data_IF_747629677649
#
_entry.id   IF_747629677649
#
_cell.length_a   1.000
_cell.length_b   1.000
_cell.length_c   1.000
_cell.angle_alpha   90.00
_cell.angle_beta   90.00
_cell.angle_gamma   90.00
#
_symmetry.space_group_name_H-M   'P 1'
#
loop_
_entity.id
_entity.type
_entity.pdbx_description
1 polymer ?
#
# COMPACT_ATOMS: atom_id res chain seq x y z
N UNK A 1 25.03 110.33 -38.66
CA UNK A 1 24.74 109.31 -37.71
C UNK A 1 23.37 109.11 -37.07
N UNK A 2 23.01 107.90 -36.74
CA UNK A 2 22.35 107.78 -36.35
C UNK A 2 21.93 105.96 -36.26
N UNK A 3 22.50 105.29 -36.03
CA UNK A 3 22.00 103.91 -35.74
C UNK A 3 21.92 103.02 -34.16
N UNK A 4 21.16 103.99 -33.18
CA UNK A 4 20.76 103.93 -31.45
C UNK A 4 19.70 103.31 -31.69
N UNK A 5 18.54 104.07 -32.61
CA UNK A 5 16.97 104.11 -32.40
C UNK A 5 16.44 102.52 -32.52
N UNK A 6 17.46 101.92 -33.71
CA UNK A 6 16.44 100.49 -34.40
C UNK A 6 16.37 99.23 -33.43
N UNK A 7 17.70 99.26 -32.77
CA UNK A 7 18.13 98.15 -31.82
C UNK A 7 17.30 97.66 -30.58
N UNK A 8 16.69 99.41 -30.04
CA UNK A 8 15.84 99.00 -28.74
C UNK A 8 14.56 99.07 -28.90
N UNK A 9 13.88 98.69 -30.65
CA UNK A 9 12.32 98.11 -30.74
C UNK A 9 12.32 97.22 -31.07
N UNK A 10 13.50 96.76 -31.94
CA UNK A 10 13.78 95.38 -31.78
C UNK A 10 13.37 94.41 -30.68
N UNK A 11 14.56 94.51 -29.64
CA UNK A 11 14.92 94.10 -28.38
C UNK A 11 12.89 94.21 -27.71
N UNK A 12 12.56 94.78 -27.54
CA UNK A 12 11.65 94.97 -26.81
C UNK A 12 10.05 94.66 -27.06
N UNK A 13 10.37 94.37 -28.86
CA UNK A 13 8.96 93.81 -29.42
C UNK A 13 9.86 92.51 -29.36
N UNK A 14 10.56 91.16 -29.04
CA UNK A 14 11.31 90.51 -29.13
C UNK A 14 10.55 89.28 -27.90
N UNK A 15 10.87 90.22 -26.90
CA UNK A 15 10.43 90.30 -25.62
C UNK A 15 8.99 90.51 -25.39
N UNK A 16 8.44 90.86 -25.56
CA UNK A 16 6.94 91.44 -25.17
C UNK A 16 5.57 89.82 -25.90
N UNK A 17 6.67 89.56 -26.99
CA UNK A 17 5.49 88.06 -27.24
C UNK A 17 5.94 86.55 -26.91
N UNK A 18 7.76 86.95 -26.32
CA UNK A 18 8.32 85.73 -26.03
C UNK A 18 7.95 84.81 -25.12
N UNK A 19 7.52 86.15 -23.83
CA UNK A 19 7.03 85.72 -22.54
C UNK A 19 6.17 84.82 -22.78
N UNK A 20 4.30 85.76 -23.33
CA UNK A 20 3.48 84.80 -23.50
C UNK A 20 3.33 83.77 -24.42
N UNK A 21 4.89 83.43 -25.14
CA UNK A 21 4.52 82.17 -25.71
C UNK A 21 5.18 81.07 -25.23
N UNK A 22 6.20 81.50 -23.97
CA UNK A 22 7.29 80.48 -23.51
C UNK A 22 6.19 80.15 -22.24
N UNK A 23 5.08 80.98 -21.33
CA UNK A 23 4.18 80.43 -20.97
C UNK A 23 3.16 79.66 -20.74
N UNK A 24 2.54 79.88 -22.34
CA UNK A 24 1.70 78.72 -23.32
C UNK A 24 2.62 77.10 -23.40
N UNK A 25 3.42 77.00 -23.68
CA UNK A 25 4.56 76.25 -24.16
C UNK A 25 4.70 75.63 -22.84
N UNK A 26 5.04 76.40 -21.62
CA UNK A 26 5.57 75.33 -20.60
C UNK A 26 4.23 75.22 -19.59
N UNK A 27 2.85 75.47 -20.13
CA UNK A 27 1.63 75.26 -19.30
C UNK A 27 1.20 74.07 -20.24
N UNK A 28 1.73 73.88 -21.30
CA UNK A 28 1.33 72.60 -22.36
C UNK A 28 2.53 71.61 -21.66
N UNK A 29 3.90 71.44 -21.56
CA UNK A 29 4.81 71.08 -21.35
C UNK A 29 4.38 70.06 -19.77
N UNK A 30 3.67 70.65 -18.90
CA UNK A 30 3.48 70.84 -17.69
C UNK A 30 2.61 70.03 -17.57
N UNK A 31 1.12 69.99 -18.57
CA UNK A 31 0.02 69.00 -19.08
C UNK A 31 0.59 67.99 -19.40
N UNK A 32 1.70 67.86 -20.22
CA UNK A 32 2.22 66.77 -20.45
C UNK A 32 2.71 65.95 -19.62
N UNK A 33 3.22 66.46 -18.62
CA UNK A 33 4.17 65.58 -17.94
C UNK A 33 3.28 65.22 -16.79
N UNK A 34 2.20 65.77 -16.26
CA UNK A 34 1.20 65.16 -15.51
C UNK A 34 0.28 63.61 -15.82
N UNK A 35 0.07 64.14 -17.21
CA UNK A 35 -0.73 63.20 -17.75
C UNK A 35 0.41 61.99 -18.00
N UNK A 36 1.55 61.98 -18.28
CA UNK A 36 2.71 60.89 -18.64
C UNK A 36 2.84 60.29 -17.02
N UNK A 37 2.80 61.19 -15.90
CA UNK A 37 3.24 60.25 -14.48
C UNK A 37 1.79 59.87 -14.43
N UNK A 38 0.54 60.29 -14.76
CA UNK A 38 -0.87 59.86 -14.16
C UNK A 38 -0.39 58.36 -14.73
N UNK A 39 -0.67 58.16 -16.36
CA UNK A 39 -0.22 57.06 -17.08
C UNK A 39 0.91 56.09 -16.41
N UNK A 40 1.91 56.54 -16.07
CA UNK A 40 3.04 55.51 -15.65
C UNK A 40 2.65 55.62 -14.10
N UNK A 41 1.78 56.22 -13.43
CA UNK A 41 1.59 55.10 -12.17
C UNK A 41 0.25 53.99 -12.33
N UNK A 42 -0.70 55.14 -13.21
CA UNK A 42 -1.70 53.58 -13.72
C UNK A 42 -0.58 52.33 -14.25
N UNK A 43 0.60 52.38 -15.02
CA UNK A 43 1.05 51.15 -15.41
C UNK A 43 1.67 50.80 -14.37
N UNK A 44 2.31 51.40 -13.45
CA UNK A 44 2.76 50.88 -12.01
C UNK A 44 2.01 50.19 -11.46
N UNK A 45 0.51 50.41 -10.85
CA UNK A 45 -0.36 49.89 -10.36
C UNK A 45 -0.57 48.29 -10.65
N UNK A 46 -0.85 48.66 -12.33
CA UNK A 46 -1.02 47.38 -12.95
C UNK A 46 0.13 46.39 -13.03
N UNK A 47 1.26 46.84 -13.10
CA UNK A 47 2.19 46.11 -12.74
C UNK A 47 2.37 45.08 -11.81
N UNK A 48 1.80 46.19 -10.53
CA UNK A 48 1.96 45.72 -8.88
C UNK A 48 0.89 44.79 -9.41
N UNK A 49 -0.25 44.68 -8.86
CA UNK A 49 -1.32 43.79 -9.41
C UNK A 49 -0.89 42.42 -10.01
N UNK A 50 -0.36 42.68 -11.41
CA UNK A 50 -0.57 41.30 -12.19
C UNK A 50 0.85 41.30 -10.99
N UNK A 51 1.93 41.31 -10.73
CA UNK A 51 2.77 40.44 -10.31
C UNK A 51 2.36 39.93 -8.52
N UNK A 52 1.91 40.50 -8.15
CA UNK A 52 0.92 40.06 -6.80
C UNK A 52 0.25 38.96 -7.37
N UNK A 53 -0.84 38.85 -8.30
CA UNK A 53 -1.28 37.62 -8.97
C UNK A 53 -0.49 36.88 -9.27
N UNK A 54 0.42 36.38 -9.79
CA UNK A 54 1.43 35.91 -10.39
C UNK A 54 2.21 35.39 -9.48
N UNK A 55 2.45 36.27 -8.21
CA UNK A 55 3.07 35.63 -7.08
C UNK A 55 2.28 34.37 -6.00
N UNK A 56 1.11 34.69 -6.59
CA UNK A 56 -0.36 33.99 -5.73
C UNK A 56 -0.46 32.59 -6.29
N UNK A 57 -0.30 32.65 -7.55
CA UNK A 57 -0.76 31.85 -8.20
C UNK A 57 0.47 30.70 -7.90
N UNK A 58 1.54 31.80 -8.43
CA UNK A 58 2.85 30.51 -8.15
C UNK A 58 2.97 30.12 -6.49
N UNK A 59 2.36 30.46 -5.36
CA UNK A 59 2.32 29.90 -3.93
C UNK A 59 1.64 29.37 -3.84
N UNK A 60 0.17 29.04 -5.06
CA UNK A 60 -1.14 27.93 -4.96
C UNK A 60 -0.64 27.24 -6.10
N UNK A 61 0.48 27.11 -7.14
CA UNK A 61 0.91 25.88 -7.46
C UNK A 61 2.17 25.38 -6.85
N UNK A 62 3.09 25.77 -5.70
CA UNK A 62 3.79 25.29 -5.49
C UNK A 62 3.32 24.17 -3.94
N UNK A 63 2.39 24.71 -3.40
CA UNK A 63 1.57 24.02 -2.22
C UNK A 63 0.88 22.94 -2.54
N UNK A 64 0.19 22.69 -3.91
CA UNK A 64 -0.40 21.54 -4.87
C UNK A 64 0.85 20.63 -5.03
N UNK A 65 1.67 21.13 -5.53
CA UNK A 65 3.05 20.32 -5.92
C UNK A 65 3.69 19.61 -4.53
N UNK A 66 3.74 20.36 -3.63
CA UNK A 66 4.38 19.90 -2.33
C UNK A 66 3.22 19.26 -1.85
N UNK A 67 1.84 19.27 -1.64
CA UNK A 67 0.78 18.57 -0.96
C UNK A 67 0.86 17.15 -2.17
N UNK A 68 1.32 17.09 -3.20
CA UNK A 68 1.07 15.81 -4.18
C UNK A 68 1.94 15.00 -3.65
N UNK A 69 3.59 15.84 -3.38
CA UNK A 69 4.81 14.77 -3.26
C UNK A 69 4.07 14.37 -1.76
N UNK A 70 4.13 14.85 -0.85
CA UNK A 70 4.04 14.24 0.23
C UNK A 70 2.69 13.24 0.37
N UNK A 71 1.66 13.24 -0.60
CA UNK A 71 0.95 11.82 -0.54
C UNK A 71 1.83 10.81 -1.14
N UNK A 72 2.36 11.03 -1.69
CA UNK A 72 3.60 10.33 -2.73
C UNK A 72 3.99 9.82 -1.71
N UNK A 73 4.99 10.35 -0.91
CA UNK A 73 5.76 9.72 0.67
C UNK A 73 4.56 9.02 1.21
N UNK A 74 3.78 9.21 1.61
CA UNK A 74 3.03 8.59 2.93
C UNK A 74 2.55 7.07 2.17
N UNK A 75 1.94 7.19 0.80
CA UNK A 75 1.38 5.97 -0.10
C UNK A 75 2.84 5.44 -0.06
N UNK A 76 3.89 5.78 -0.84
CA UNK A 76 5.40 4.82 -0.65
C UNK A 76 5.62 4.19 0.60
N UNK A 77 5.90 4.84 1.74
CA UNK A 77 6.17 4.17 2.99
C UNK A 77 4.80 3.13 3.74
N UNK A 78 3.59 3.47 3.03
CA UNK A 78 2.56 2.51 3.36
C UNK A 78 2.60 1.18 2.71
N UNK A 79 2.69 1.62 1.59
CA UNK A 79 2.94 0.03 0.61
C UNK A 79 4.09 -0.77 1.23
N UNK A 80 5.14 -0.14 0.87
CA UNK A 80 6.29 -0.72 1.75
C UNK A 80 6.49 -1.50 2.56
N UNK A 81 5.35 -0.88 4.09
CA UNK A 81 5.57 -1.38 5.21
C UNK A 81 4.50 -2.68 5.57
N UNK A 82 3.43 -2.02 4.65
CA UNK A 82 2.97 -3.36 4.09
C UNK A 82 3.21 -4.89 3.48
N UNK A 83 4.18 -4.56 2.58
CA UNK A 83 4.76 -5.39 1.91
C UNK A 83 5.87 -6.09 2.81
N UNK A 84 6.20 -5.73 3.53
CA UNK A 84 6.98 -5.55 4.78
C UNK A 84 6.41 -6.62 5.52
N UNK A 85 5.87 -6.38 6.31
CA UNK A 85 4.62 -7.32 6.97
C UNK A 85 4.32 -8.80 6.34
N UNK A 86 3.35 -8.40 5.20
CA UNK A 86 3.04 -9.79 4.49
C UNK A 86 3.89 -10.76 3.80
N UNK A 87 5.66 -10.26 3.84
CA UNK A 87 6.52 -11.09 3.41
C UNK A 87 7.12 -11.40 4.62
N UNK A 88 7.30 -10.89 6.06
CA UNK A 88 7.24 -11.78 7.41
C UNK A 88 6.75 -12.41 8.09
N UNK A 89 5.15 -12.40 7.57
CA UNK A 89 4.14 -13.67 7.96
C UNK A 89 4.40 -14.46 6.88
N UNK A 90 4.88 -14.29 6.03
CA UNK A 90 5.31 -15.68 5.17
C UNK A 90 5.94 -16.03 5.18
N UNK A 91 7.48 -15.56 5.41
CA UNK A 91 8.34 -16.02 5.71
C UNK A 91 8.19 -17.26 6.98
N UNK A 92 7.56 -16.41 8.25
CA UNK A 92 7.22 -17.39 9.33
C UNK A 92 6.14 -18.47 9.10
N UNK A 93 5.18 -18.25 7.97
CA UNK A 93 4.66 -19.56 7.47
C UNK A 93 5.10 -20.55 6.71
N UNK A 94 6.51 -20.01 5.91
CA UNK A 94 7.32 -21.17 5.13
C UNK A 94 7.88 -21.61 6.05
N UNK A 95 9.12 -21.29 7.11
CA UNK A 95 9.63 -21.69 7.67
C UNK A 95 9.43 -22.22 9.16
N UNK A 96 8.42 -22.86 8.74
CA UNK A 96 7.68 -23.92 9.77
C UNK A 96 8.05 -25.03 9.78
N UNK A 97 8.74 -25.56 10.65
CA UNK A 97 8.86 -26.33 11.24
C UNK A 97 8.26 -26.98 12.15
N UNK A 98 7.10 -27.65 12.11
CA UNK A 98 6.18 -27.80 12.83
C UNK A 98 6.26 -28.27 13.70
N UNK A 99 6.37 -27.81 15.40
CA UNK A 99 6.81 -28.02 16.58
C UNK A 99 5.89 -29.93 17.07
N UNK A 100 6.67 -30.49 17.41
CA UNK A 100 6.11 -31.63 18.08
C UNK A 100 5.35 -31.67 19.70
N UNK A 101 5.84 -31.23 20.53
CA UNK A 101 5.48 -30.32 21.43
C UNK A 101 4.20 -29.60 21.55
N UNK A 102 3.39 -30.21 22.47
CA UNK A 102 2.60 -28.99 22.78
C UNK A 102 2.95 -27.03 23.36
N UNK A 103 4.20 -26.90 24.17
CA UNK A 103 4.36 -25.94 24.40
C UNK A 103 5.10 -25.13 23.06
N UNK A 104 5.76 -25.98 22.40
CA UNK A 104 5.99 -25.10 21.55
C UNK A 104 5.28 -24.94 20.35
N UNK A 105 3.84 -25.56 20.07
CA UNK A 105 3.03 -25.28 18.98
C UNK A 105 2.58 -24.23 19.83
N UNK A 106 1.85 -24.25 21.12
CA UNK A 106 1.23 -22.91 21.88
C UNK A 106 2.31 -21.51 21.73
N UNK A 107 3.37 -21.75 22.02
CA UNK A 107 4.66 -20.71 21.69
C UNK A 107 4.69 -20.03 20.40
N UNK A 108 4.62 -21.00 19.12
CA UNK A 108 3.88 -20.58 17.72
C UNK A 108 3.08 -19.93 17.46
N UNK A 109 1.53 -20.68 17.79
CA UNK A 109 0.45 -19.81 17.86
C UNK A 109 0.86 -18.33 18.13
N UNK A 110 0.80 -18.30 19.63
CA UNK A 110 1.13 -17.28 19.66
C UNK A 110 2.08 -15.91 19.26
N UNK A 111 3.12 -16.42 18.52
CA UNK A 111 3.86 -15.70 17.49
C UNK A 111 3.00 -15.24 16.66
N UNK A 112 2.68 -16.24 15.90
CA UNK A 112 1.69 -16.10 14.82
C UNK A 112 0.72 -14.81 14.46
N UNK A 113 0.34 -14.95 15.52
CA UNK A 113 -0.89 -13.59 15.84
C UNK A 113 -0.11 -12.26 15.73
N UNK A 114 0.77 -12.15 16.59
CA UNK A 114 1.23 -9.91 16.04
C UNK A 114 1.50 -10.53 15.07
N UNK A 115 2.05 -11.24 14.08
CA UNK A 115 2.32 -10.97 12.79
C UNK A 115 1.26 -11.01 11.89
N UNK A 116 0.09 -11.45 12.24
CA UNK A 116 -1.14 -11.23 11.49
C UNK A 116 -1.92 -9.98 11.65
N UNK A 117 -1.64 -9.51 12.54
CA UNK A 117 -2.48 -8.10 13.23
C UNK A 117 -1.72 -7.47 12.62
N UNK A 118 -0.32 -7.32 12.82
CA UNK A 118 0.72 -6.29 12.00
C UNK A 118 0.18 -6.28 10.25
N UNK A 119 0.28 -7.27 9.89
CA UNK A 119 -0.08 -7.21 8.64
C UNK A 119 -1.56 -6.67 8.33
N UNK A 120 -2.39 -7.21 8.30
CA UNK A 120 -3.99 -6.61 8.69
C UNK A 120 -4.14 -4.79 8.91
N UNK A 121 -3.55 -4.63 9.97
CA UNK A 121 -3.03 -3.10 10.68
C UNK A 121 -2.67 -2.39 9.19
N UNK A 122 -1.35 -3.27 8.85
CA UNK A 122 -1.01 -1.95 7.61
C UNK A 122 -1.87 -2.18 5.94
N UNK A 123 -2.45 -3.65 6.39
CA UNK A 123 -3.21 -3.55 4.60
C UNK A 123 -4.66 -2.55 5.18
N UNK A 124 -4.72 -2.48 6.42
CA UNK A 124 -6.12 -1.06 6.40
C UNK A 124 -5.05 0.35 6.46
N UNK A 125 -3.77 0.50 6.70
CA UNK A 125 -3.48 2.24 6.25
C UNK A 125 -3.33 1.62 4.42
N UNK A 126 -3.03 1.03 3.99
CA UNK A 126 -2.84 1.11 2.41
C UNK A 126 -4.35 1.15 1.63
N UNK A 127 -5.57 0.80 2.52
CA UNK A 127 -6.79 0.68 1.88
C UNK A 127 -7.41 2.43 2.09
N UNK A 128 -6.93 3.08 3.31
CA UNK A 128 -6.94 4.46 3.85
C UNK A 128 -6.28 5.37 2.61
N UNK A 129 -5.46 5.09 2.29
CA UNK A 129 -3.95 5.89 1.78
C UNK A 129 -3.88 5.77 0.50
N UNK A 130 -3.92 4.62 -0.55
CA UNK A 130 -4.12 4.43 -1.35
C UNK A 130 -5.37 4.51 -2.67
N UNK A 131 -5.22 4.59 -3.81
CA UNK A 131 -6.64 4.35 -4.46
C UNK A 131 -6.50 3.31 -4.48
N UNK A 132 -8.35 3.01 -5.30
CA UNK A 132 -9.34 1.60 -4.78
C UNK A 132 -8.59 0.18 -5.45
N UNK A 133 -7.97 1.21 -6.80
CA UNK A 133 -7.15 -0.51 -7.25
C UNK A 133 -5.83 -1.15 -6.36
N UNK A 134 -5.26 -0.23 -5.69
CA UNK A 134 -4.25 -0.44 -4.78
C UNK A 134 -4.91 -0.88 -3.43
N UNK A 135 -5.85 -0.69 -2.91
CA UNK A 135 -6.82 -0.98 -1.72
C UNK A 135 -7.37 -2.57 -2.03
N UNK A 136 -7.65 -2.68 -3.32
CA UNK A 136 -7.60 -3.95 -3.93
C UNK A 136 -6.90 -5.10 -3.66
N UNK A 137 -5.70 -4.78 -4.16
CA UNK A 137 -4.92 -5.78 -4.50
C UNK A 137 -4.23 -5.97 -2.92
N UNK A 138 -3.90 -5.09 -2.35
CA UNK A 138 -3.99 -5.32 -0.96
C UNK A 138 -4.99 -6.28 -0.18
N UNK A 139 -5.75 -6.26 0.25
CA UNK A 139 -6.77 -7.11 0.51
C UNK A 139 -6.51 -8.55 -0.72
N UNK A 140 -6.38 -8.49 -1.57
CA UNK A 140 -6.08 -9.52 -2.49
C UNK A 140 -4.97 -10.64 -1.80
N UNK A 141 -3.70 -9.81 -2.11
CA UNK A 141 -2.36 -10.31 -1.07
C UNK A 141 -2.82 -10.88 0.23
N UNK A 142 -3.54 -9.93 1.22
CA UNK A 142 -3.64 -10.04 2.91
C UNK A 142 -4.54 -11.34 2.74
N UNK A 143 -5.53 -12.12 1.86
CA UNK A 143 -6.46 -13.08 1.70
C UNK A 143 -5.32 -14.29 1.18
N UNK A 144 -4.27 -14.61 -0.10
CA UNK A 144 -3.68 -15.13 -0.63
C UNK A 144 -2.42 -15.69 0.64
N UNK A 145 -2.18 -14.57 1.61
CA UNK A 145 -0.85 -14.70 2.27
C UNK A 145 -1.14 -15.81 3.23
N UNK A 146 -2.86 -15.26 4.07
CA UNK A 146 -3.34 -15.99 4.91
C UNK A 146 -3.90 -17.18 4.47
N UNK A 147 -4.14 -17.84 3.10
CA UNK A 147 -4.66 -18.75 2.49
C UNK A 147 -3.55 -19.67 2.86
N UNK A 148 -2.43 -19.29 2.37
CA UNK A 148 -0.99 -19.77 1.96
C UNK A 148 -0.24 -20.47 3.62
N UNK A 149 -0.61 -19.62 4.30
CA UNK A 149 -0.76 -19.59 5.63
C UNK A 149 -0.89 -21.30 6.01
N UNK A 150 -2.09 -20.69 6.03
CA UNK A 150 -3.00 -22.31 6.79
C UNK A 150 -2.84 -23.39 5.57
N UNK A 151 -2.26 -23.13 4.46
CA UNK A 151 -2.24 -24.73 4.08
C UNK A 151 -0.85 -25.01 4.36
N UNK A 152 0.08 -24.22 4.27
CA UNK A 152 1.66 -24.79 4.49
C UNK A 152 1.97 -25.34 6.05
N UNK A 153 0.61 -24.48 6.95
CA UNK A 153 0.34 -25.20 8.65
C UNK A 153 0.06 -26.52 7.99
N UNK A 154 -1.12 -26.66 7.14
CA UNK A 154 -1.58 -28.34 7.04
C UNK A 154 -1.02 -29.11 6.73
N UNK A 155 0.67 -28.65 5.71
CA UNK A 155 1.45 -29.51 5.36
C UNK A 155 2.27 -29.70 6.52
N UNK A 156 2.94 -28.74 6.85
CA UNK A 156 3.91 -29.02 8.45
C UNK A 156 3.27 -30.04 9.31
N UNK A 157 2.07 -29.88 9.86
CA UNK A 157 1.27 -30.49 10.68
C UNK A 157 1.35 -32.15 10.38
N UNK A 158 0.87 -32.53 8.90
CA UNK A 158 0.99 -33.81 8.43
C UNK A 158 2.18 -34.29 8.31
N UNK A 159 3.16 -33.70 8.23
CA UNK A 159 4.61 -34.10 7.98
C UNK A 159 5.60 -34.27 9.22
N UNK A 160 4.81 -33.56 10.37
CA UNK A 160 5.43 -33.91 11.45
C UNK A 160 4.27 -35.01 12.36
N UNK A 161 2.87 -35.24 12.04
CA UNK A 161 2.65 -36.73 12.10
C UNK A 161 3.41 -37.85 11.83
N UNK A 162 3.27 -37.37 10.41
CA UNK A 162 4.32 -38.88 9.62
C UNK A 162 5.41 -39.12 9.95
N UNK A 163 6.33 -38.12 10.67
CA UNK A 163 7.60 -38.71 10.99
C UNK A 163 7.46 -39.15 12.67
N UNK A 164 6.25 -39.18 13.59
CA UNK A 164 6.13 -39.13 14.99
C UNK A 164 5.68 -40.70 14.38
N UNK A 165 5.19 -41.18 13.67
CA UNK A 165 4.25 -42.41 13.60
C UNK A 165 6.00 -43.25 12.69
N UNK A 166 6.31 -42.75 11.93
CA UNK A 166 7.68 -43.39 11.54
C UNK A 166 8.56 -43.62 12.60
N UNK A 167 8.72 -42.72 13.22
CA UNK A 167 9.98 -42.93 14.30
C UNK A 167 9.42 -43.94 15.66
N UNK A 168 8.25 -44.83 15.71
CA UNK A 168 7.82 -45.72 16.34
C UNK A 168 7.69 -46.73 15.20
N UNK A 169 8.63 -46.86 14.16
CA UNK A 169 8.47 -48.17 13.13
C UNK A 169 9.31 -49.13 13.39
N UNK A 170 10.82 -48.82 14.35
CA UNK A 170 11.39 -49.26 15.19
C UNK A 170 11.03 -50.18 16.22
N UNK A 171 10.01 -49.64 16.94
CA UNK A 171 9.66 -50.44 18.03
C UNK A 171 8.33 -50.91 17.93
N UNK A 172 7.71 -50.78 17.15
CA UNK A 172 6.61 -51.14 16.97
C UNK A 172 6.11 -51.21 15.23
N UNK A 173 6.72 -51.97 14.52
CA UNK A 173 6.89 -52.66 13.28
C UNK A 173 5.27 -52.65 12.69
N UNK A 174 5.26 -53.62 12.93
CA UNK A 174 3.42 -54.21 12.73
C UNK A 174 2.41 -53.14 12.82
N UNK A 175 2.34 -52.96 14.25
CA UNK A 175 1.72 -51.54 14.24
C UNK A 175 1.61 -50.23 13.72
N UNK A 176 2.70 -50.04 13.46
CA UNK A 176 2.95 -49.15 12.18
C UNK A 176 2.75 -49.53 11.15
N UNK A 177 2.56 -50.38 10.48
CA UNK A 177 2.41 -50.69 8.80
C UNK A 177 1.12 -50.92 8.88
N UNK A 178 -0.02 -51.77 10.03
CA UNK A 178 -1.29 -51.37 9.92
C UNK A 178 -1.66 -50.30 9.96
N UNK A 179 -1.15 -49.16 10.57
CA UNK A 179 -1.56 -47.86 10.95
C UNK A 179 -1.21 -47.57 9.35
N UNK A 180 -0.43 -47.31 9.16
CA UNK A 180 -0.37 -46.87 7.41
C UNK A 180 -1.32 -47.21 6.51
N UNK A 181 -1.72 -48.80 6.22
CA UNK A 181 -3.44 -49.05 5.56
C UNK A 181 -4.30 -48.16 6.07
N UNK A 182 -4.17 -48.25 7.48
CA UNK A 182 -5.94 -47.52 8.12
C UNK A 182 -5.93 -46.07 7.73
N UNK A 183 -4.80 -45.35 7.67
CA UNK A 183 -4.69 -44.20 7.14
C UNK A 183 -5.09 -43.75 5.94
N UNK A 184 -4.42 -44.71 4.91
CA UNK A 184 -4.61 -44.60 3.32
C UNK A 184 -6.08 -45.19 3.26
N UNK A 185 -7.14 -45.97 4.29
CA UNK A 185 -8.17 -46.65 3.96
C UNK A 185 -9.26 -45.01 4.37
N UNK A 186 -8.63 -44.58 5.73
CA UNK A 186 -9.70 -43.36 6.50
C UNK A 186 -9.69 -42.00 5.74
N UNK A 187 -8.78 -41.99 4.74
CA UNK A 187 -8.34 -40.77 3.72
C UNK A 187 -9.33 -40.73 2.60
N UNK A 188 -9.90 -42.19 2.30
CA UNK A 188 -11.07 -42.47 1.15
C UNK A 188 -12.20 -42.40 1.85
N UNK A 189 -12.31 -42.87 2.69
CA UNK A 189 -13.66 -42.60 3.48
C UNK A 189 -13.59 -40.94 4.53
N UNK A 190 -12.98 -40.25 4.34
CA UNK A 190 -13.15 -39.31 5.56
C UNK A 190 -14.26 -38.41 4.74
N UNK A 191 -14.91 -38.06 3.53
CA UNK A 191 -16.11 -37.54 3.06
C UNK A 191 -17.32 -37.88 3.49
N UNK A 192 -17.19 -39.22 4.14
CA UNK A 192 -18.31 -39.72 4.45
C UNK A 192 -18.66 -39.93 5.99
N UNK A 193 -17.47 -39.35 6.30
CA UNK A 193 -17.65 -39.21 8.23
C UNK A 193 -18.57 -38.33 8.42
N UNK A 194 -20.43 -38.57 9.19
CA UNK A 194 -21.32 -38.11 9.74
C UNK A 194 -22.21 -38.02 8.29
N UNK A 195 -22.29 -38.79 7.57
CA UNK A 195 -22.92 -38.91 6.56
C UNK A 195 -23.92 -40.72 6.62
N UNK A 196 -24.89 -41.27 6.12
CA UNK A 196 -25.65 -42.09 5.86
C UNK A 196 -24.46 -43.42 5.92
N UNK A 197 -23.21 -43.50 5.51
CA UNK A 197 -22.37 -44.21 4.71
C UNK A 197 -21.30 -43.94 5.55
N UNK A 198 -21.43 -44.15 5.96
CA UNK A 198 -20.26 -43.71 7.62
C UNK A 198 -19.77 -44.80 7.87
N UNK A 199 -18.77 -45.70 6.84
CA UNK A 199 -18.05 -47.05 7.33
C UNK A 199 -16.68 -46.32 8.13
N UNK A 200 -16.47 -45.21 8.42
CA UNK A 200 -15.01 -45.08 9.41
C UNK A 200 -15.08 -45.20 10.59
N UNK A 201 -15.94 -45.45 11.06
CA UNK A 201 -16.16 -45.63 12.93
C UNK A 201 -15.38 -46.77 13.41
N UNK A 202 -15.17 -47.95 12.54
CA UNK A 202 -14.43 -48.86 12.92
C UNK A 202 -12.85 -48.65 12.55
N UNK A 203 -12.84 -47.74 11.24
CA UNK A 203 -11.25 -47.76 11.09
C UNK A 203 -11.08 -46.79 12.30
N UNK A 204 -11.33 -45.75 12.56
CA UNK A 204 -11.42 -44.39 13.36
C UNK A 204 -10.90 -45.25 14.95
N UNK A 205 -11.98 -46.21 14.79
CA UNK A 205 -11.24 -46.76 16.35
C UNK A 205 -10.28 -47.65 16.68
N UNK A 206 -9.78 -48.45 15.32
CA UNK A 206 -8.72 -49.17 15.11
C UNK A 206 -7.48 -48.22 14.95
N UNK A 207 -7.76 -47.19 14.42
CA UNK A 207 -6.69 -46.49 14.30
C UNK A 207 -6.40 -46.10 16.34
N UNK A 208 -7.42 -45.13 16.69
CA UNK A 208 -7.31 -44.78 18.08
C UNK A 208 -6.20 -45.89 19.15
N UNK A 209 -6.60 -47.21 18.96
CA UNK A 209 -6.31 -48.52 19.75
C UNK A 209 -4.79 -48.53 19.48
N UNK A 210 -4.60 -48.39 18.29
CA UNK A 210 -3.32 -48.15 17.46
C UNK A 210 -2.15 -47.70 17.79
N UNK A 211 -2.51 -46.09 17.98
CA UNK A 211 -2.00 -44.82 18.17
C UNK A 211 -1.55 -45.05 20.18
N UNK A 212 -3.07 -45.47 20.48
CA UNK A 212 -2.61 -45.61 22.28
C UNK A 212 -1.96 -46.73 22.08
N UNK A 213 -1.59 -47.38 21.45
CA UNK A 213 -0.01 -48.93 21.57
C UNK A 213 1.29 -48.23 20.87
N UNK A 214 1.28 -47.79 20.16
CA UNK A 214 2.47 -46.75 19.74
C UNK A 214 2.47 -45.47 20.69
N UNK A 215 1.73 -45.19 21.64
CA UNK A 215 1.97 -44.39 22.66
C UNK A 215 2.17 -42.92 21.99
N UNK A 216 0.79 -42.54 20.98
CA UNK A 216 0.86 -41.20 19.87
C UNK A 216 0.17 -40.68 20.28
N UNK A 217 0.11 -39.61 20.24
CA UNK A 217 -1.03 -38.31 20.67
C UNK A 217 -2.35 -39.04 19.24
N UNK A 218 -3.72 -39.03 20.06
CA UNK A 218 -5.04 -39.21 19.56
C UNK A 218 -5.07 -38.09 18.01
N UNK A 219 -4.30 -36.82 18.69
CA UNK A 219 -4.44 -35.57 17.52
C UNK A 219 -3.88 -35.94 16.36
N UNK A 220 -3.06 -36.84 16.20
CA UNK A 220 -2.38 -37.06 14.75
C UNK A 220 -3.29 -37.67 13.84
N UNK A 221 -4.73 -38.21 14.70
CA UNK A 221 -4.98 -39.28 13.56
C UNK A 221 -6.11 -37.76 12.62
N UNK A 222 -5.99 -36.99 13.07
CA UNK A 222 -6.95 -35.36 12.05
C UNK A 222 -5.79 -35.13 11.16
N UNK A 223 -4.66 -34.39 11.54
CA UNK A 223 -3.50 -34.57 10.83
C UNK A 223 -3.43 -35.07 9.59
N UNK A 224 -3.09 -36.91 9.92
CA UNK A 224 -2.76 -37.89 9.06
C UNK A 224 -4.06 -38.16 8.15
N UNK A 225 -5.71 -38.07 8.45
CA UNK A 225 -6.21 -38.43 7.47
C UNK A 225 -7.56 -37.34 7.34
N UNK A 226 -7.37 -36.21 7.48
CA UNK A 226 -7.95 -35.19 7.41
C UNK A 226 -7.86 -34.79 6.08
N UNK A 227 -8.51 -33.81 5.32
CA UNK A 227 -8.29 -33.53 4.02
C UNK A 227 -7.19 -32.81 3.93
N UNK A 228 -6.40 -33.02 3.51
CA UNK A 228 -5.37 -31.75 2.69
C UNK A 228 -5.22 -30.52 2.54
N UNK A 229 -6.60 -30.49 1.85
CA UNK A 229 -6.92 -29.12 2.04
C UNK A 229 -8.11 -28.99 2.56
N UNK A 230 -7.96 -28.26 3.62
CA UNK A 230 -9.07 -27.14 4.10
C UNK A 230 -8.74 -25.83 3.59
N UNK A 231 -8.95 -26.16 2.28
CA UNK A 231 -8.51 -24.62 1.25
C UNK A 231 -9.68 -23.92 2.18
N UNK A 232 -9.15 -22.53 2.12
CA UNK A 232 -10.62 -21.89 2.24
C UNK A 232 -11.28 -21.64 1.08
N UNK A 233 -12.55 -21.24 1.29
CA UNK A 233 -13.93 -21.08 0.71
C UNK A 233 -13.94 -21.09 -0.76
N UNK A 234 -13.82 -22.39 -1.75
CA UNK A 234 -13.57 -22.57 -2.99
C UNK A 234 -14.43 -21.55 -4.16
N UNK A 235 -15.70 -21.06 -3.60
CA UNK A 235 -16.70 -20.19 -3.85
C UNK A 235 -15.38 -18.49 -3.87
N UNK A 236 -14.40 -18.14 -2.94
CA UNK A 236 -13.14 -17.41 -3.04
C UNK A 236 -12.64 -17.50 -4.04
N UNK A 237 -12.37 -17.06 -5.87
CA UNK A 237 -11.87 -17.08 -6.61
C UNK A 237 -10.17 -16.26 -6.58
N UNK A 238 -9.85 -16.20 -5.55
CA UNK A 238 -8.44 -15.53 -4.62
C UNK A 238 -7.44 -16.09 -6.10
N UNK A 239 -6.33 -15.27 -6.23
CA UNK A 239 -5.60 -15.68 -7.04
C UNK A 239 -3.95 -16.06 -5.87
N UNK A 240 -3.46 -17.10 -6.64
CA UNK A 240 -2.31 -17.47 -5.83
C UNK A 240 -1.29 -16.17 -4.55
N UNK A 241 -0.26 -16.71 -4.21
CA UNK A 241 0.38 -15.23 -2.85
C UNK A 241 1.27 -14.73 -4.38
N UNK A 242 1.86 -15.32 -5.16
CA UNK A 242 3.06 -15.13 -5.97
C UNK A 242 2.07 -14.05 -7.43
N UNK A 243 0.43 -14.36 -7.52
CA UNK A 243 0.02 -13.68 -8.34
C UNK A 243 -0.56 -12.43 -7.93
N UNK A 244 -1.29 -12.43 -6.30
CA UNK A 244 -1.31 -11.29 -5.64
C UNK A 244 -0.27 -10.28 -5.65
N UNK A 245 0.95 -11.07 -4.94
CA UNK A 245 2.26 -9.66 -4.83
C UNK A 245 2.35 -9.18 -6.10
N UNK A 246 2.35 -9.89 -7.11
CA UNK A 246 2.48 -9.04 -8.42
C UNK A 246 1.75 -8.18 -9.05
N UNK A 247 -0.15 -8.43 -8.84
CA UNK A 247 -0.79 -7.56 -8.99
C UNK A 247 -0.70 -6.44 -7.57
N UNK A 248 -0.48 -6.66 -6.71
CA UNK A 248 -0.19 -5.24 -5.50
C UNK A 248 1.19 -4.47 -6.18
N UNK A 249 1.95 -4.97 -6.98
CA UNK A 249 3.67 -4.20 -6.99
C UNK A 249 2.84 -3.32 -8.42
N UNK A 250 2.60 -3.77 -9.29
CA UNK A 250 1.73 -3.35 -10.29
C UNK A 250 1.10 -2.05 -9.66
N UNK A 251 -0.29 -2.16 -9.47
CA UNK A 251 -0.82 -1.51 -8.80
C UNK A 251 -0.67 -0.11 -8.39
N UNK A 252 0.42 -0.81 -6.86
CA UNK A 252 1.22 0.15 -6.32
C UNK A 252 2.21 1.17 -7.24
N UNK A 253 3.00 0.68 -8.02
CA UNK A 253 3.94 1.38 -8.70
C UNK A 253 2.76 2.49 -10.09
N UNK A 254 1.79 1.40 -10.87
CA UNK A 254 1.22 2.87 -11.32
C UNK A 254 0.46 3.82 -10.45
N UNK A 255 0.35 3.53 -9.12
CA UNK A 255 -0.57 4.31 -8.59
C UNK A 255 1.12 5.82 -8.10
N UNK A 256 2.08 5.30 -8.05
CA UNK A 256 3.23 6.22 -7.48
C UNK A 256 3.52 7.19 -9.14
N UNK A 257 3.29 6.34 -10.07
CA UNK A 257 3.76 6.94 -11.38
C UNK A 257 2.67 7.92 -11.81
N UNK A 258 1.34 7.73 -12.00
CA UNK A 258 0.16 8.98 -12.05
C UNK A 258 -0.94 8.98 -10.98
N UNK A 259 -0.30 9.84 -9.99
CA UNK A 259 -1.36 10.15 -8.80
C UNK A 259 -2.60 10.78 -9.57
N UNK A 260 -3.51 10.78 -9.34
CA UNK A 260 -4.57 11.52 -9.85
C UNK A 260 -5.03 12.52 -9.05
#
# INVERSE_FOLDING_TARGET
MDLQGVGAVAAAAVTLVGVPGALVAGRWQLRAGLRAADATAQAGLAQADASYRAALDAVRAQGQIEHVQWRRGIQRDAYAAFLQAVLSYHDHAHNLDFPCEEDERRAWSAAFKPLAADMSHKGWVVRLEGPEQVAQAAWELQNSAERLAIVTQGHARHRSAMQQVAARTDTHREHADRTWELIRAAQRTWHTIGTTEDSSAEILSELRQLFARMQLDIGLIMALCGPRDSAPDPNLNLPNFMEASNAFLREAREALQHPR
#
